data_IF_386774675373
#
_entry.id   IF_386774675373
#
_cell.length_a   1.000
_cell.length_b   1.000
_cell.length_c   1.000
_cell.angle_alpha   90.00
_cell.angle_beta   90.00
_cell.angle_gamma   90.00
#
_symmetry.space_group_name_H-M   'P 1'
#
loop_
_entity.id
_entity.type
_entity.pdbx_description
1 polymer ?
#
# COMPACT_ATOMS: atom_id res chain seq x y z
N UNK A 1 -48.33 6.85 29.25
CA UNK A 1 -48.74 8.24 28.54
C UNK A 1 -47.86 9.12 28.54
N UNK A 2 -47.57 9.22 27.11
CA UNK A 2 -46.29 10.44 26.90
C UNK A 2 -47.43 11.50 26.48
N UNK A 3 -47.87 12.71 27.08
CA UNK A 3 -48.30 13.70 26.88
C UNK A 3 -48.15 14.61 25.64
N UNK A 4 -46.83 14.22 25.01
CA UNK A 4 -46.25 14.88 23.88
C UNK A 4 -46.33 13.95 22.34
N UNK A 5 -46.94 13.26 22.64
CA UNK A 5 -47.66 12.22 21.40
C UNK A 5 -48.38 11.08 21.43
N UNK A 6 -49.30 11.28 22.79
CA UNK A 6 -50.50 10.98 23.28
C UNK A 6 -51.70 11.82 23.49
N UNK A 7 -52.88 11.53 23.16
CA UNK A 7 -53.48 12.31 23.74
C UNK A 7 -54.81 11.36 24.69
N UNK A 8 -55.42 12.21 25.75
CA UNK A 8 -56.60 10.83 26.43
C UNK A 8 -57.67 10.77 25.60
N UNK A 9 -58.04 9.01 25.90
CA UNK A 9 -59.21 9.29 25.09
C UNK A 9 -60.58 10.23 25.54
N UNK A 10 -60.56 10.55 26.74
CA UNK A 10 -61.74 12.29 27.00
C UNK A 10 -60.74 12.99 26.21
N UNK A 11 -60.21 13.52 25.81
CA UNK A 11 -59.68 14.66 25.19
C UNK A 11 -60.11 14.78 23.74
N UNK A 12 -59.71 13.64 23.18
CA UNK A 12 -59.93 12.57 21.43
C UNK A 12 -61.36 12.97 21.56
N UNK A 13 -62.27 12.68 22.26
CA UNK A 13 -63.90 12.13 22.02
C UNK A 13 -64.52 13.61 22.41
N UNK A 14 -63.39 14.87 23.18
CA UNK A 14 -64.05 16.10 23.40
C UNK A 14 -63.79 16.73 21.49
N UNK A 15 -63.20 16.43 21.36
CA UNK A 15 -62.42 16.42 19.48
C UNK A 15 -64.08 16.15 18.47
N UNK A 16 -63.86 15.29 18.76
CA UNK A 16 -64.54 14.17 17.93
C UNK A 16 -65.17 13.20 18.53
N UNK A 17 -66.39 12.62 18.50
CA UNK A 17 -67.24 11.67 19.40
C UNK A 17 -66.97 9.91 18.57
N UNK A 18 -66.07 9.69 17.31
CA UNK A 18 -65.83 8.98 16.47
C UNK A 18 -64.23 8.51 16.80
N UNK A 19 -63.50 8.76 17.72
CA UNK A 19 -62.49 8.44 18.15
C UNK A 19 -62.38 7.73 18.87
N UNK A 20 -61.14 6.27 18.54
CA UNK A 20 -61.34 5.31 19.24
C UNK A 20 -60.00 4.89 19.99
N UNK A 21 -59.44 4.02 20.85
CA UNK A 21 -58.22 3.98 21.54
C UNK A 21 -57.78 3.60 20.81
N UNK A 22 -56.37 4.19 20.11
CA UNK A 22 -55.21 3.33 19.16
C UNK A 22 -55.45 4.31 17.79
N UNK A 23 -56.37 5.14 17.54
CA UNK A 23 -56.65 6.28 16.43
C UNK A 23 -55.92 6.88 16.35
N UNK A 24 -55.27 7.36 15.38
CA UNK A 24 -54.03 8.44 15.46
C UNK A 24 -54.97 9.53 14.53
N UNK A 25 -54.76 10.95 15.48
CA UNK A 25 -55.21 12.31 15.39
C UNK A 25 -54.14 12.81 14.70
N UNK A 26 -54.70 13.67 13.45
CA UNK A 26 -53.60 14.67 13.05
C UNK A 26 -54.07 16.07 13.14
N UNK A 27 -53.57 16.96 14.06
CA UNK A 27 -53.95 18.02 14.09
C UNK A 27 -53.06 19.15 12.84
N UNK A 28 -54.02 19.76 12.20
CA UNK A 28 -53.08 20.90 11.52
C UNK A 28 -53.10 22.08 12.34
N UNK A 29 -51.95 22.11 12.96
CA UNK A 29 -51.83 23.81 13.54
C UNK A 29 -51.27 24.47 12.08
N UNK A 30 -51.52 26.02 12.74
CA UNK A 30 -51.39 27.33 11.89
C UNK A 30 -49.74 27.82 12.63
N UNK A 31 -48.88 27.99 11.38
CA UNK A 31 -47.62 28.80 11.42
C UNK A 31 -47.60 29.60 12.57
N UNK A 32 -48.63 30.18 12.19
CA UNK A 32 -48.87 32.06 13.24
C UNK A 32 -48.30 30.99 14.89
N UNK A 33 -48.84 30.34 15.25
CA UNK A 33 -48.81 29.59 16.79
C UNK A 33 -47.01 29.19 17.23
N UNK A 34 -46.23 29.19 16.41
CA UNK A 34 -44.54 29.07 16.17
C UNK A 34 -44.10 30.15 16.74
N UNK A 35 -44.10 30.28 17.78
CA UNK A 35 -42.73 30.86 18.51
C UNK A 35 -41.24 30.95 17.85
N UNK A 36 -40.82 32.18 17.64
CA UNK A 36 -40.07 32.47 16.80
C UNK A 36 -38.33 31.51 17.18
N UNK A 37 -38.50 30.71 18.37
CA UNK A 37 -37.60 29.51 19.32
C UNK A 37 -38.02 28.84 18.26
N UNK A 38 -39.22 28.29 18.11
CA UNK A 38 -39.31 27.22 17.38
C UNK A 38 -39.51 26.82 16.24
N UNK A 39 -39.66 28.25 15.50
CA UNK A 39 -39.13 28.29 14.00
C UNK A 39 -37.43 28.31 13.75
N UNK A 40 -37.00 28.57 14.53
CA UNK A 40 -35.64 28.46 14.39
C UNK A 40 -35.28 27.21 15.02
N UNK A 41 -35.21 26.81 16.01
CA UNK A 41 -35.02 25.30 16.16
C UNK A 41 -35.63 24.17 15.31
N UNK A 42 -36.63 24.40 14.70
CA UNK A 42 -37.00 23.58 13.77
C UNK A 42 -36.40 23.57 12.19
N UNK A 43 -35.98 24.61 11.68
CA UNK A 43 -34.67 25.29 10.76
C UNK A 43 -33.44 24.65 11.27
N UNK A 44 -33.36 24.80 12.22
CA UNK A 44 -31.58 24.31 12.59
C UNK A 44 -31.61 22.70 12.37
N UNK A 45 -32.39 21.91 13.08
CA UNK A 45 -32.80 20.53 12.72
C UNK A 45 -32.90 19.88 11.29
N UNK A 46 -33.48 20.94 10.62
CA UNK A 46 -33.99 20.81 9.09
C UNK A 46 -32.24 20.62 8.13
N UNK A 47 -31.60 21.94 8.76
CA UNK A 47 -30.13 22.07 7.73
C UNK A 47 -29.29 20.83 8.17
N UNK A 48 -29.21 20.10 9.56
CA UNK A 48 -28.65 19.45 9.91
C UNK A 48 -28.89 18.12 9.76
N UNK A 49 -30.14 17.96 9.35
CA UNK A 49 -30.76 16.44 8.57
C UNK A 49 -30.18 16.77 7.25
N UNK A 50 -29.97 17.51 6.19
CA UNK A 50 -30.49 18.03 5.27
C UNK A 50 -28.51 18.19 5.28
N UNK A 51 -27.69 18.21 6.12
CA UNK A 51 -25.92 18.17 6.03
C UNK A 51 -25.92 16.66 5.71
N UNK A 52 -26.37 16.37 6.86
CA UNK A 52 -26.38 14.96 7.52
C UNK A 52 -26.64 13.77 5.94
N UNK A 53 -27.57 14.27 5.69
CA UNK A 53 -27.92 13.35 4.20
C UNK A 53 -27.10 13.82 2.92
N UNK A 54 -26.63 15.12 3.05
CA UNK A 54 -25.61 15.47 1.43
C UNK A 54 -24.37 14.51 1.90
N UNK A 55 -23.86 14.52 2.80
CA UNK A 55 -22.29 14.25 3.24
C UNK A 55 -22.62 12.59 3.20
N UNK A 56 -23.10 11.83 3.23
CA UNK A 56 -24.08 10.65 3.09
C UNK A 56 -23.76 10.46 1.59
N UNK A 57 -24.35 11.37 0.76
CA UNK A 57 -24.46 11.41 -0.70
C UNK A 57 -23.04 11.04 -1.21
N UNK A 58 -22.75 12.61 -0.37
CA UNK A 58 -20.85 12.72 -0.77
C UNK A 58 -20.17 11.95 -0.61
N UNK A 59 -20.01 11.28 0.44
CA UNK A 59 -19.22 10.02 0.88
C UNK A 59 -19.38 8.82 -0.04
N UNK A 60 -20.56 8.18 -0.15
CA UNK A 60 -21.13 7.33 -0.90
C UNK A 60 -20.49 7.62 -2.34
N UNK A 61 -20.75 8.59 -3.19
CA UNK A 61 -19.91 8.82 -4.14
C UNK A 61 -18.54 8.45 -4.29
N UNK A 62 -17.72 9.48 -3.29
CA UNK A 62 -16.44 9.00 -3.22
C UNK A 62 -15.73 7.69 -3.07
N UNK A 63 -16.32 7.54 -2.09
CA UNK A 63 -16.14 5.90 -1.67
C UNK A 63 -16.53 5.12 -2.98
N UNK A 64 -16.48 4.93 -3.83
CA UNK A 64 -17.05 4.16 -5.31
C UNK A 64 -15.52 4.62 -6.23
N UNK A 65 -15.12 5.59 -5.90
CA UNK A 65 -13.17 5.51 -6.50
C UNK A 65 -12.14 5.75 -5.25
N UNK A 66 -12.89 4.83 -4.15
CA UNK A 66 -11.66 4.31 -3.47
C UNK A 66 -10.46 3.42 -3.97
N UNK A 67 -9.47 3.53 -4.08
CA UNK A 67 -8.84 2.05 -5.25
C UNK A 67 -8.39 3.22 -6.51
N UNK A 68 -9.31 4.51 -6.82
CA UNK A 68 -9.05 4.46 -8.44
C UNK A 68 -7.85 5.79 -8.50
N UNK A 69 -7.66 6.18 -9.78
CA UNK A 69 -6.95 7.94 -10.15
C UNK A 69 -7.88 8.39 -10.30
N UNK A 70 -8.17 9.59 -9.69
CA UNK A 70 -8.80 10.16 -10.22
C UNK A 70 -7.82 11.66 -10.51
N UNK A 71 -8.68 12.13 -11.52
CA UNK A 71 -8.33 13.94 -11.97
C UNK A 71 -8.39 15.27 -11.12
N UNK A 72 -7.79 16.09 -10.63
CA UNK A 72 -7.99 17.08 -10.10
C UNK A 72 -7.01 18.10 -9.86
N UNK A 73 -7.72 19.30 -9.71
CA UNK A 73 -6.63 20.62 -9.90
C UNK A 73 -6.33 21.21 -8.32
N UNK A 74 -4.93 21.75 -8.31
CA UNK A 74 -4.33 22.00 -7.11
C UNK A 74 -5.38 23.38 -6.76
N UNK A 75 -5.59 23.72 -5.78
CA UNK A 75 -6.54 24.67 -5.36
C UNK A 75 -5.85 25.55 -4.57
N UNK A 76 -5.02 25.28 -3.35
CA UNK A 76 -4.23 25.58 -2.39
C UNK A 76 -3.13 24.38 -1.82
N UNK A 77 -2.58 25.49 -0.77
CA UNK A 77 -1.27 24.96 -0.17
C UNK A 77 -0.99 24.92 1.21
N UNK A 78 -1.11 24.03 2.15
CA UNK A 78 -1.00 24.53 3.81
C UNK A 78 0.26 23.86 4.28
N UNK A 79 0.66 24.03 5.06
CA UNK A 79 2.29 23.16 5.76
C UNK A 79 1.86 22.05 5.83
N UNK A 80 1.01 21.37 5.60
CA UNK A 80 0.77 20.05 6.38
C UNK A 80 0.30 19.00 4.43
N UNK A 81 -0.79 19.81 4.04
CA UNK A 81 -1.38 19.29 2.58
C UNK A 81 -1.68 20.23 1.61
N UNK A 82 -1.68 19.20 0.38
CA UNK A 82 -1.84 20.32 -0.66
C UNK A 82 -2.72 20.14 -1.01
N UNK A 83 -4.33 20.85 -1.04
CA UNK A 83 -5.64 20.57 -1.47
C UNK A 83 -6.04 20.71 -3.23
N UNK A 84 -6.47 19.44 -3.36
CA UNK A 84 -6.75 19.01 -5.04
C UNK A 84 -8.44 19.21 -4.74
N UNK A 85 -8.85 19.58 -5.77
CA UNK A 85 -10.51 19.77 -5.63
C UNK A 85 -10.42 18.86 -7.10
N UNK A 86 -11.50 17.73 -6.66
CA UNK A 86 -12.08 17.04 -7.30
C UNK A 86 -13.73 16.67 -7.72
N UNK A 87 -13.76 17.93 -8.08
CA UNK A 87 -15.34 18.32 -8.67
C UNK A 87 -15.82 19.05 -7.38
N UNK A 88 -16.04 18.49 -6.49
CA UNK A 88 -18.06 18.63 -5.30
C UNK A 88 -17.12 19.06 -4.02
N UNK A 89 -15.52 18.18 -3.86
CA UNK A 89 -14.82 18.79 -2.70
C UNK A 89 -13.33 18.41 -2.92
N UNK A 90 -13.14 19.00 -2.20
CA UNK A 90 -11.18 18.89 -1.80
C UNK A 90 -10.88 17.93 -1.39
N UNK A 91 -9.87 16.91 -1.64
CA UNK A 91 -9.25 15.92 -1.65
C UNK A 91 -7.90 16.41 -0.72
N UNK A 92 -7.04 15.84 0.23
CA UNK A 92 -6.02 15.91 0.76
C UNK A 92 -4.89 15.23 0.44
N UNK A 93 -3.59 15.88 -0.38
CA UNK A 93 -2.40 14.90 -0.29
C UNK A 93 -1.63 15.53 0.31
N UNK A 94 -1.00 14.79 1.39
CA UNK A 94 -0.06 14.57 2.37
C UNK A 94 1.22 15.01 1.70
N UNK A 95 2.20 15.33 2.75
CA UNK A 95 3.71 15.45 2.17
C UNK A 95 4.52 14.44 1.86
N UNK A 96 3.82 13.29 2.54
CA UNK A 96 3.99 12.24 2.75
C UNK A 96 3.77 11.05 1.16
N UNK A 97 2.74 11.82 0.96
CA UNK A 97 2.04 11.08 -0.41
C UNK A 97 2.95 12.22 -1.80
N UNK A 98 2.84 13.09 -1.92
CA UNK A 98 3.73 13.67 -2.76
C UNK A 98 4.84 12.46 -3.37
N UNK A 99 5.42 12.55 -4.46
CA UNK A 99 6.09 12.40 -5.01
C UNK A 99 7.60 13.17 -4.40
N UNK A 100 8.80 12.87 -3.93
CA UNK A 100 9.81 13.71 -3.52
C UNK A 100 10.66 14.60 -4.50
N UNK A 101 10.43 15.75 -4.20
CA UNK A 101 11.20 17.01 -5.18
C UNK A 101 10.12 17.83 -5.91
N UNK A 102 8.48 17.08 -6.08
CA UNK A 102 6.92 17.77 -6.83
C UNK A 102 7.16 19.18 -6.48
N UNK A 103 6.92 19.48 -7.74
CA UNK A 103 6.64 21.36 -7.11
C UNK A 103 5.17 21.71 -7.94
N UNK A 104 4.23 21.88 -7.34
CA UNK A 104 2.76 22.35 -7.67
C UNK A 104 2.29 23.65 -8.11
N UNK A 105 2.15 24.12 -8.86
CA UNK A 105 1.43 25.52 -8.57
C UNK A 105 -0.02 25.71 -9.23
N UNK A 106 -0.97 26.77 -8.72
CA UNK A 106 -2.48 26.36 -8.34
C UNK A 106 -2.73 26.69 -9.39
N UNK A 107 -3.82 25.79 -9.84
CA UNK A 107 -4.70 25.33 -10.98
C UNK A 107 -3.66 24.12 -11.90
N UNK A 108 -2.60 23.51 -11.10
CA UNK A 108 -1.89 22.59 -11.99
C UNK A 108 -3.17 21.07 -11.94
N UNK A 109 -3.17 20.62 -12.95
CA UNK A 109 -3.60 19.71 -13.31
C UNK A 109 -3.28 18.62 -13.12
N UNK A 110 -3.10 17.53 -11.95
CA UNK A 110 -2.53 16.52 -11.43
C UNK A 110 -3.55 15.26 -11.13
N UNK A 111 -3.01 14.10 -11.40
CA UNK A 111 -3.50 12.88 -11.21
C UNK A 111 -3.37 12.27 -10.25
N UNK A 112 -4.35 11.90 -9.25
CA UNK A 112 -4.29 11.59 -8.12
C UNK A 112 -5.09 10.17 -7.64
N UNK A 113 -4.31 9.29 -7.00
CA UNK A 113 -4.83 8.12 -6.26
C UNK A 113 -5.38 8.37 -5.09
N UNK A 114 -6.82 7.99 -4.82
CA UNK A 114 -7.33 8.08 -3.87
C UNK A 114 -8.31 6.84 -2.87
N UNK A 115 -6.57 6.66 -1.67
CA UNK A 115 -6.11 5.62 -1.11
C UNK A 115 -7.23 5.22 0.19
N UNK A 116 -7.99 6.67 0.64
CA UNK A 116 -9.03 6.71 1.60
C UNK A 116 -10.05 8.04 1.86
N UNK A 117 -11.39 7.57 1.89
CA UNK A 117 -12.48 8.30 1.84
C UNK A 117 -13.06 7.68 3.22
N UNK A 118 -13.27 9.09 3.87
CA UNK A 118 -13.29 9.05 6.12
C UNK A 118 -15.17 10.23 5.87
N UNK A 119 -15.91 9.75 6.30
CA UNK A 119 -17.12 10.12 6.42
C UNK A 119 -17.04 10.77 8.30
N UNK A 120 -16.69 12.41 8.47
CA UNK A 120 -16.54 12.49 9.55
C UNK A 120 -17.74 13.71 9.69
N UNK A 121 -18.02 13.71 11.25
CA UNK A 121 -19.12 14.49 11.49
C UNK A 121 -18.95 16.23 11.16
N UNK A 122 -17.64 16.25 10.68
CA UNK A 122 -17.71 17.67 10.34
C UNK A 122 -17.32 17.80 8.71
N UNK A 123 -17.39 16.61 8.16
CA UNK A 123 -17.31 16.56 6.90
C UNK A 123 -16.71 15.33 5.68
N UNK A 124 -17.01 14.77 4.85
CA UNK A 124 -16.36 13.75 4.17
C UNK A 124 -15.06 14.41 3.64
N UNK A 125 -13.77 13.32 4.29
CA UNK A 125 -12.72 13.70 4.01
C UNK A 125 -12.00 12.70 2.90
N UNK A 126 -11.59 13.36 2.06
CA UNK A 126 -10.55 12.40 0.71
C UNK A 126 -8.69 12.20 0.82
N UNK A 127 -8.77 11.44 1.14
CA UNK A 127 -6.93 11.31 0.91
C UNK A 127 -6.65 10.88 -0.20
N UNK A 128 -5.80 11.76 -0.53
CA UNK A 128 -4.73 10.51 -2.39
C UNK A 128 -3.46 10.75 -1.90
N UNK A 129 -3.20 9.86 -2.90
CA UNK A 129 -1.48 9.73 -2.93
C UNK A 129 -1.02 9.97 -4.07
N UNK A 130 0.19 10.47 -4.67
CA UNK A 130 1.20 10.22 -5.90
C UNK A 130 1.90 9.02 -5.76
N UNK A 131 2.59 8.77 -4.10
CA UNK A 131 3.53 8.30 -4.10
C UNK A 131 3.44 7.06 -3.56
N UNK A 132 1.84 5.95 -3.82
CA UNK A 132 1.62 4.69 -3.34
C UNK A 132 1.70 3.83 -4.76
N UNK A 133 2.28 2.65 -3.91
CA UNK A 133 2.09 1.89 -5.02
C UNK A 133 0.92 1.68 -6.34
N UNK A 134 0.23 1.54 -5.91
CA UNK A 134 -1.16 1.50 -6.54
C UNK A 134 -1.57 2.42 -7.31
N UNK A 135 -1.04 3.23 -7.46
CA UNK A 135 -1.19 4.96 -8.17
C UNK A 135 -0.53 4.41 -9.71
N UNK A 136 1.20 3.79 -9.86
CA UNK A 136 1.33 3.35 -10.86
C UNK A 136 0.57 2.06 -11.23
N UNK A 137 -0.05 1.22 -11.07
CA UNK A 137 -0.62 0.10 -11.24
C UNK A 137 -2.02 0.78 -11.69
N UNK A 138 -2.74 1.67 -11.74
CA UNK A 138 -3.38 2.12 -12.04
C UNK A 138 -3.43 2.37 -13.56
N UNK A 139 -2.19 3.42 -13.56
CA UNK A 139 -2.16 4.22 -14.52
C UNK A 139 -1.54 3.41 -15.55
N UNK A 140 -1.02 1.75 -15.41
CA UNK A 140 -0.73 0.74 -16.21
C UNK A 140 -1.96 0.08 -16.63
N UNK A 141 -2.94 0.33 -15.88
CA UNK A 141 -4.25 -0.40 -16.51
C UNK A 141 -5.12 0.54 -17.17
N UNK A 142 -4.81 1.84 -17.14
CA UNK A 142 -5.44 2.58 -18.26
C UNK A 142 -4.50 2.98 -19.44
N UNK A 143 -3.35 2.97 -19.50
CA UNK A 143 -2.21 3.31 -20.37
C UNK A 143 -2.45 1.63 -21.42
N UNK A 144 -2.07 1.07 -20.69
CA UNK A 144 -1.79 -0.25 -21.22
C UNK A 144 -3.31 -1.19 -21.82
N UNK A 145 -3.51 -1.57 -23.09
CA UNK A 145 -5.11 -2.10 -23.36
C UNK A 145 -4.65 -3.72 -22.92
N UNK A 146 -3.11 -4.37 -22.88
CA UNK A 146 -3.43 -5.76 -22.64
C UNK A 146 -3.06 -6.20 -20.86
N UNK A 147 -3.41 -4.81 -20.41
CA UNK A 147 -3.36 -5.46 -18.97
C UNK A 147 -4.77 -4.41 -18.03
N UNK A 148 -5.21 -3.52 -18.87
CA UNK A 148 -7.35 -3.03 -19.24
C UNK A 148 -7.54 -4.92 -19.17
N UNK A 149 -7.28 -5.47 -20.39
CA UNK A 149 -8.35 -6.56 -20.53
C UNK A 149 -7.80 -8.07 -20.03
N UNK A 150 -6.78 -7.98 -18.95
CA UNK A 150 -6.59 -8.54 -18.09
C UNK A 150 -5.77 -9.81 -18.69
N UNK A 151 -5.35 -9.29 -19.89
CA UNK A 151 -3.96 -10.56 -20.79
C UNK A 151 -2.82 -10.60 -20.04
N UNK A 152 -2.48 -9.25 -19.13
CA UNK A 152 -1.10 -9.37 -18.55
C UNK A 152 -1.92 -8.76 -17.31
N UNK A 153 -1.66 -9.49 -16.57
CA UNK A 153 -1.52 -9.27 -14.75
C UNK A 153 -0.54 -8.39 -13.88
N UNK A 154 -1.06 -7.31 -13.51
CA UNK A 154 0.31 -7.12 -12.68
C UNK A 154 0.40 -7.40 -11.29
N UNK A 155 1.01 -8.04 -10.71
CA UNK A 155 1.11 -9.02 -9.34
C UNK A 155 1.11 -8.16 -8.12
N UNK A 156 2.47 -8.14 -8.27
CA UNK A 156 3.02 -6.70 -7.27
C UNK A 156 3.62 -6.04 -7.83
N UNK A 157 3.68 -4.90 -6.84
CA UNK A 157 4.68 -3.07 -6.81
C UNK A 157 5.18 -3.11 -5.98
N UNK A 158 6.45 -3.01 -5.72
CA UNK A 158 7.58 -2.26 -5.24
C UNK A 158 8.04 -1.00 -5.41
N UNK A 159 7.53 0.54 -4.73
CA UNK A 159 8.16 1.89 -5.09
C UNK A 159 8.74 2.61 -4.61
N UNK A 160 9.87 3.18 -5.28
CA UNK A 160 10.28 4.22 -4.24
C UNK A 160 9.75 5.38 -5.42
N UNK A 161 8.73 6.00 -4.99
CA UNK A 161 8.38 7.46 -5.79
C UNK A 161 9.74 8.07 -6.02
N UNK A 162 9.38 8.60 -7.37
CA UNK A 162 10.51 9.61 -7.95
C UNK A 162 12.00 8.89 -7.67
N UNK A 163 11.83 7.57 -7.82
CA UNK A 163 13.74 7.04 -7.95
C UNK A 163 12.74 6.07 -9.05
N UNK A 164 12.85 4.82 -8.06
CA UNK A 164 12.78 3.69 -8.83
C UNK A 164 11.51 2.52 -8.58
N UNK A 165 10.80 1.90 -9.55
CA UNK A 165 10.20 1.21 -9.42
C UNK A 165 9.83 -0.21 -9.52
N UNK A 166 9.44 -1.34 -9.68
CA UNK A 166 9.66 -2.60 -9.54
C UNK A 166 7.94 -2.94 -9.71
N UNK A 167 7.84 -3.58 -10.96
CA UNK A 167 6.71 -4.18 -11.23
C UNK A 167 6.69 -5.60 -11.52
N UNK A 168 6.05 -6.60 -10.67
CA UNK A 168 6.17 -7.86 -11.37
C UNK A 168 4.75 -8.18 -12.38
N UNK A 169 5.24 -9.34 -13.01
CA UNK A 169 4.07 -9.00 -14.02
C UNK A 169 3.43 -10.52 -14.71
N UNK A 170 2.65 -11.04 -14.97
CA UNK A 170 2.65 -12.15 -15.40
C UNK A 170 1.11 -12.47 -16.81
N UNK A 171 1.95 -13.25 -17.56
CA UNK A 171 1.08 -13.07 -18.70
C UNK A 171 -0.32 -14.32 -18.29
N UNK A 172 -1.73 -14.32 -18.75
CA UNK A 172 -2.76 -15.45 -18.81
C UNK A 172 -2.25 -16.15 -20.38
N UNK A 173 -1.58 -15.34 -21.08
CA UNK A 173 -1.93 -16.05 -22.86
C UNK A 173 -0.17 -16.48 -23.16
N UNK A 174 0.17 -17.91 -22.92
CA UNK A 174 1.54 -18.18 -23.12
C UNK A 174 2.33 -17.53 -24.71
N UNK A 175 1.25 -16.39 -25.49
CA UNK A 175 2.02 -16.04 -26.54
C UNK A 175 2.43 -14.87 -26.86
N UNK A 176 1.52 -13.95 -25.39
CA UNK A 176 1.91 -12.62 -25.18
C UNK A 176 3.13 -12.48 -24.09
N UNK A 177 4.15 -11.48 -24.53
CA UNK A 177 5.43 -11.70 -23.79
C UNK A 177 4.91 -10.65 -22.74
N UNK A 178 4.49 -10.62 -21.01
CA UNK A 178 3.93 -9.77 -20.75
C UNK A 178 5.51 -8.57 -19.87
N UNK A 179 6.69 -9.06 -20.16
CA UNK A 179 7.58 -7.93 -20.22
C UNK A 179 7.22 -6.82 -21.30
N UNK A 180 7.63 -7.62 -22.47
CA UNK A 180 7.51 -6.81 -23.73
C UNK A 180 6.18 -5.85 -23.92
N UNK A 181 5.19 -6.41 -23.35
CA UNK A 181 3.89 -5.51 -23.51
C UNK A 181 3.98 -4.72 -22.95
N UNK A 182 4.46 -4.55 -21.71
CA UNK A 182 4.02 -3.72 -20.76
C UNK A 182 5.72 -2.51 -21.04
N UNK A 183 6.70 -3.11 -21.66
CA UNK A 183 7.38 -1.92 -21.85
C UNK A 183 6.88 -1.27 -22.88
N UNK A 184 6.69 -2.41 -24.05
CA UNK A 184 6.52 -1.60 -25.64
C UNK A 184 7.92 -1.05 -26.67
N UNK A 185 7.43 -1.02 -27.75
CA UNK A 185 7.90 -0.96 -28.48
C UNK A 185 9.32 0.31 -29.00
N UNK A 186 10.42 -0.26 -27.63
CA UNK A 186 11.20 0.73 -27.55
C UNK A 186 11.16 1.90 -26.41
N UNK A 187 9.88 1.24 -25.32
CA UNK A 187 9.94 1.62 -23.87
C UNK A 187 8.89 2.76 -24.15
N UNK A 188 7.73 2.79 -25.08
CA UNK A 188 6.80 2.93 -25.48
C UNK A 188 5.68 3.48 -24.77
N UNK A 189 5.33 2.49 -24.07
CA UNK A 189 4.29 2.45 -22.78
C UNK A 189 4.70 2.91 -21.50
N UNK A 190 5.81 2.38 -21.25
CA UNK A 190 6.33 2.53 -19.62
C UNK A 190 6.85 4.18 -19.83
N UNK A 191 7.61 5.32 -20.84
CA UNK A 191 7.27 6.19 -21.16
C UNK A 191 5.77 7.04 -21.03
N UNK A 192 4.93 6.62 -21.80
CA UNK A 192 3.51 7.01 -21.48
C UNK A 192 3.19 6.81 -19.83
N UNK A 193 3.27 6.03 -19.24
CA UNK A 193 2.96 5.81 -17.71
C UNK A 193 3.74 6.58 -17.04
N UNK A 194 5.04 7.19 -17.09
CA UNK A 194 6.48 8.37 -16.61
C UNK A 194 5.81 9.32 -16.99
N UNK A 195 4.97 9.60 -17.81
CA UNK A 195 4.53 10.80 -18.77
C UNK A 195 3.05 11.83 -17.90
N UNK A 196 2.50 10.66 -17.16
CA UNK A 196 1.51 10.82 -16.08
C UNK A 196 1.86 11.23 -15.04
N UNK A 197 3.38 11.40 -14.53
CA UNK A 197 3.80 11.62 -13.29
C UNK A 197 3.94 12.87 -13.12
N UNK A 198 3.35 14.12 -13.93
CA UNK A 198 3.61 15.36 -14.15
C UNK A 198 3.63 16.51 -13.25
N UNK A 199 4.80 16.39 -12.63
CA UNK A 199 5.52 17.70 -12.23
C UNK A 199 7.40 17.53 -12.39
N UNK A 200 7.58 19.05 -13.10
CA UNK A 200 8.83 19.08 -12.95
C UNK A 200 9.27 19.65 -11.38
N UNK A 201 10.74 18.63 -10.91
CA UNK A 201 11.08 19.27 -9.67
C UNK A 201 12.16 20.39 -10.18
N UNK A 202 12.54 21.21 -8.78
CA UNK A 202 13.54 21.94 -9.13
C UNK A 202 15.03 21.22 -9.13
N UNK A 203 15.54 21.25 -9.80
CA UNK A 203 17.05 20.61 -9.92
C UNK A 203 17.69 21.67 -8.93
N UNK A 204 18.38 20.86 -7.46
CA UNK A 204 18.94 21.85 -6.61
C UNK A 204 20.38 22.19 -7.16
N UNK A 205 20.66 21.89 -7.99
CA UNK A 205 22.22 22.41 -8.62
C UNK A 205 22.00 23.80 -9.43
N UNK A 206 20.95 23.37 -10.31
CA UNK A 206 20.84 24.32 -11.79
C UNK A 206 19.30 25.27 -11.35
N UNK A 207 18.79 25.16 -10.88
CA UNK A 207 17.53 25.79 -10.30
C UNK A 207 16.31 25.73 -11.46
N UNK A 208 16.69 24.91 -12.14
CA UNK A 208 15.64 24.67 -13.64
C UNK A 208 14.70 23.69 -12.85
N UNK A 209 13.34 23.42 -13.90
CA UNK A 209 12.28 22.34 -13.79
C UNK A 209 13.10 21.63 -14.61
N UNK A 210 12.89 20.47 -13.90
CA UNK A 210 13.49 19.38 -14.89
C UNK A 210 12.56 18.36 -14.75
N UNK A 211 11.78 17.44 -15.50
CA UNK A 211 10.68 16.20 -15.58
C UNK A 211 11.39 15.50 -14.07
N UNK A 212 10.07 15.03 -13.11
CA UNK A 212 10.73 14.04 -12.20
C UNK A 212 10.84 12.38 -13.15
N UNK A 213 11.80 11.89 -13.05
CA UNK A 213 11.73 10.72 -13.91
C UNK A 213 12.02 9.23 -12.92
N UNK A 214 11.43 8.74 -13.28
CA UNK A 214 11.33 7.46 -12.32
C UNK A 214 11.65 5.62 -13.06
N UNK A 215 12.49 5.43 -12.77
CA UNK A 215 12.90 4.45 -13.35
C UNK A 215 12.33 3.32 -13.33
N UNK A 216 11.52 2.86 -14.27
CA UNK A 216 10.79 1.30 -13.89
C UNK A 216 10.90 0.31 -14.26
N UNK A 217 11.68 -0.93 -13.56
CA UNK A 217 11.65 -2.46 -13.90
C UNK A 217 10.32 -2.98 -13.58
N UNK A 218 10.58 -3.77 -14.91
CA UNK A 218 9.94 -4.58 -15.56
C UNK A 218 10.13 -5.87 -15.15
N UNK A 219 9.58 -7.06 -13.91
CA UNK A 219 9.82 -8.27 -13.62
C UNK A 219 8.90 -9.30 -13.82
N UNK A 220 8.85 -10.10 -14.78
CA UNK A 220 8.57 -11.81 -14.71
C UNK A 220 8.23 -12.50 -12.97
N UNK A 221 6.81 -12.11 -13.07
CA UNK A 221 6.15 -13.09 -11.82
C UNK A 221 6.73 -14.76 -12.47
N UNK A 222 6.71 -15.30 -11.66
CA UNK A 222 6.91 -16.57 -11.44
C UNK A 222 6.06 -17.16 -10.18
N UNK A 223 5.21 -18.50 -10.29
CA UNK A 223 5.10 -19.10 -9.11
C UNK A 223 6.39 -19.57 -7.55
N UNK A 224 7.59 -20.10 -8.58
CA UNK A 224 8.18 -20.39 -7.89
C UNK A 224 9.16 -19.37 -7.18
N UNK A 225 9.08 -19.27 -6.09
CA UNK A 225 9.79 -18.56 -4.94
C UNK A 225 11.06 -18.23 -5.42
N UNK A 226 11.75 -19.10 -5.21
CA UNK A 226 13.39 -19.07 -5.34
C UNK A 226 13.72 -18.13 -7.46
N UNK A 227 13.22 -18.59 -7.83
CA UNK A 227 12.65 -17.79 -9.29
C UNK A 227 12.39 -16.74 -9.11
N UNK A 228 11.67 -16.18 -8.94
CA UNK A 228 10.86 -14.94 -8.24
C UNK A 228 11.75 -14.33 -7.73
N UNK A 229 12.31 -14.31 -6.73
CA UNK A 229 13.93 -12.99 -5.95
C UNK A 229 14.86 -13.29 -6.93
N UNK A 230 14.76 -14.28 -7.63
CA UNK A 230 16.04 -14.41 -8.70
C UNK A 230 15.59 -13.15 -10.34
N UNK A 231 14.83 -13.09 -10.35
CA UNK A 231 14.13 -11.87 -11.23
C UNK A 231 13.94 -10.08 -10.50
N UNK A 232 13.45 -10.69 -9.18
CA UNK A 232 13.25 -9.64 -8.74
C UNK A 232 14.94 -8.71 -8.24
N UNK A 233 16.18 -9.34 -8.40
CA UNK A 233 17.26 -9.21 -7.84
C UNK A 233 17.84 -8.10 -9.48
N UNK A 234 17.18 -8.88 -10.83
CA UNK A 234 17.70 -7.82 -11.96
C UNK A 234 17.60 -6.55 -11.20
N UNK A 235 18.83 -6.04 -12.20
CA UNK A 235 19.86 -6.35 -13.21
C UNK A 235 21.01 -7.14 -12.66
N UNK A 236 21.01 -7.41 -11.15
CA UNK A 236 22.54 -8.20 -10.95
C UNK A 236 21.72 -9.45 -11.64
N UNK A 237 23.33 -10.49 -11.81
CA UNK A 237 23.26 -11.87 -11.98
C UNK A 237 23.24 -12.09 -10.49
N UNK A 238 22.59 -13.58 -10.43
CA UNK A 238 22.68 -14.12 -9.34
C UNK A 238 22.79 -15.67 -9.39
N UNK A 239 23.80 -15.98 -8.62
CA UNK A 239 24.26 -17.43 -8.42
C UNK A 239 23.37 -18.41 -8.09
N UNK A 240 22.80 -18.30 -6.91
CA UNK A 240 21.36 -19.13 -6.49
C UNK A 240 20.88 -18.57 -4.92
N UNK A 241 19.52 -19.02 -5.13
CA UNK A 241 18.71 -18.46 -3.50
C UNK A 241 18.38 -19.57 -2.80
N UNK A 242 19.11 -19.20 -1.75
CA UNK A 242 18.63 -20.01 -0.43
C UNK A 242 17.39 -19.68 0.71
N UNK A 243 16.60 -20.77 0.88
CA UNK A 243 15.54 -20.44 2.27
C UNK A 243 16.50 -20.55 3.03
N UNK A 244 16.14 -20.14 4.23
CA UNK A 244 16.51 -20.63 6.06
C UNK A 244 15.36 -21.33 5.88
N UNK A 245 15.33 -22.71 6.98
CA UNK A 245 14.90 -23.24 7.15
C UNK A 245 13.90 -23.37 8.69
N UNK A 246 14.23 -22.46 9.17
CA UNK A 246 13.66 -21.94 9.96
C UNK A 246 12.60 -20.91 9.69
N UNK A 247 13.15 -19.83 9.09
CA UNK A 247 12.11 -18.81 8.51
C UNK A 247 11.86 -18.25 7.01
N UNK A 248 10.52 -19.44 6.68
CA UNK A 248 9.97 -19.80 5.35
C UNK A 248 9.97 -18.67 4.68
N UNK A 249 10.49 -17.24 4.99
CA UNK A 249 9.64 -16.46 4.85
C UNK A 249 11.69 -15.24 4.47
N UNK A 250 12.62 -15.87 4.91
CA UNK A 250 13.84 -15.19 4.69
C UNK A 250 14.93 -15.81 3.76
N UNK A 251 15.34 -15.19 2.75
CA UNK A 251 16.12 -15.78 2.04
C UNK A 251 17.26 -15.31 1.57
N UNK A 252 18.69 -16.12 1.25
CA UNK A 252 19.89 -15.84 1.11
C UNK A 252 19.76 -15.69 -0.30
N UNK A 253 20.73 -14.25 -0.98
CA UNK A 253 20.76 -14.57 -2.36
C UNK A 253 22.70 -14.58 -2.57
N UNK A 254 23.01 -15.40 -3.17
CA UNK A 254 24.52 -15.36 -3.68
C UNK A 254 24.64 -14.97 -5.17
N UNK A 255 25.60 -13.80 -4.62
CA UNK A 255 26.01 -12.97 -6.16
C UNK A 255 27.23 -13.51 -6.59
N UNK A 256 27.72 -13.31 -7.65
CA UNK A 256 29.26 -12.69 -7.96
C UNK A 256 29.72 -11.54 -6.91
N UNK A 257 31.06 -11.83 -6.59
CA UNK A 257 31.41 -10.70 -5.84
C UNK A 257 31.52 -9.56 -6.57
N UNK A 258 31.95 -8.96 -7.93
CA UNK A 258 31.73 -8.15 -8.54
C UNK A 258 30.45 -7.67 -8.95
N UNK A 259 29.39 -8.25 -8.72
CA UNK A 259 27.91 -8.22 -8.79
C UNK A 259 27.33 -7.63 -7.65
N UNK A 260 27.95 -7.79 -5.69
CA UNK A 260 27.43 -7.31 -4.79
C UNK A 260 27.00 -6.00 -4.67
N UNK A 261 27.91 -5.38 -5.50
CA UNK A 261 27.47 -3.52 -5.06
C UNK A 261 25.92 -3.41 -5.97
N UNK A 262 25.76 -4.07 -6.94
CA UNK A 262 24.72 -4.04 -8.27
C UNK A 262 23.67 -4.68 -7.25
N UNK A 263 23.61 -5.60 -6.78
CA UNK A 263 22.36 -6.39 -6.49
C UNK A 263 21.62 -5.92 -5.23
N UNK A 264 23.10 -4.71 -4.21
CA UNK A 264 22.49 -4.50 -3.32
C UNK A 264 21.62 -2.74 -3.58
N UNK A 265 22.16 -2.41 -4.27
CA UNK A 265 22.07 -1.13 -5.10
C UNK A 265 22.13 -0.20 -4.08
N UNK A 266 22.40 0.83 -4.38
CA UNK A 266 22.31 2.47 -3.98
C UNK A 266 21.73 2.44 -2.42
N UNK A 267 22.50 2.45 -1.38
CA UNK A 267 22.13 2.61 -0.31
C UNK A 267 20.81 1.39 0.05
N UNK A 268 21.12 0.31 -0.62
CA UNK A 268 20.45 -0.74 -0.43
C UNK A 268 18.99 -0.69 -1.05
N UNK A 269 18.87 0.00 -2.46
CA UNK A 269 17.37 0.13 -2.77
C UNK A 269 17.09 -0.98 -3.89
N UNK A 270 17.91 -1.63 -4.63
CA UNK A 270 17.86 -2.73 -5.28
C UNK A 270 16.76 -3.89 -4.03
N UNK A 271 17.65 -4.35 -3.45
CA UNK A 271 17.55 -5.83 -2.12
C UNK A 271 16.02 -4.99 -1.41
N UNK A 272 16.01 -4.07 -1.34
CA UNK A 272 14.73 -3.26 -0.79
C UNK A 272 13.28 -3.60 -1.53
N UNK A 273 13.45 -2.62 -2.65
CA UNK A 273 12.51 -3.31 -3.70
C UNK A 273 12.40 -4.40 -4.03
N UNK A 274 12.93 -5.14 -4.53
CA UNK A 274 12.73 -6.63 -4.28
C UNK A 274 12.41 -7.42 -2.76
N UNK A 275 12.60 -7.24 -1.82
CA UNK A 275 12.24 -8.05 -0.70
C UNK A 275 10.47 -7.32 -0.80
N UNK A 276 10.34 -6.20 -0.60
CA UNK A 276 8.56 -5.27 -1.18
C UNK A 276 8.14 -5.82 -2.19
N UNK A 277 8.56 -6.66 -3.39
CA UNK A 277 8.02 -6.87 -4.35
C UNK A 277 7.43 -8.34 -4.15
N UNK A 278 8.69 -9.45 -3.86
CA UNK A 278 8.52 -10.16 -3.58
C UNK A 278 8.10 -11.24 -1.90
N UNK A 279 7.71 -10.15 -1.49
CA UNK A 279 7.33 -10.48 0.12
C UNK A 279 8.25 -11.66 1.08
N UNK A 280 9.53 -11.59 0.53
CA UNK A 280 10.35 -12.13 1.47
C UNK A 280 11.65 -11.03 2.30
N UNK A 281 12.29 -11.43 3.53
CA UNK A 281 13.33 -11.16 3.71
C UNK A 281 14.63 -11.10 3.30
N UNK A 282 15.18 -10.37 2.03
CA UNK A 282 16.24 -10.75 1.33
C UNK A 282 17.58 -10.55 1.62
N UNK A 283 18.84 -11.26 2.14
CA UNK A 283 20.04 -11.35 2.64
C UNK A 283 20.91 -11.44 1.13
N UNK A 284 21.55 -10.58 0.66
CA UNK A 284 22.68 -10.42 -0.41
C UNK A 284 24.11 -10.81 0.25
N UNK A 285 24.79 -11.86 0.09
CA UNK A 285 26.04 -12.45 0.18
C UNK A 285 26.73 -12.71 -1.02
N UNK A 286 28.17 -12.26 -0.85
CA UNK A 286 28.93 -12.79 -2.15
C UNK A 286 29.36 -14.02 -2.42
N UNK A 287 29.54 -14.41 -3.40
CA UNK A 287 30.06 -15.45 -3.30
C UNK A 287 31.35 -16.68 -2.21
N UNK A 288 32.39 -15.03 -2.47
CA UNK A 288 33.25 -16.03 -1.37
C UNK A 288 32.81 -15.11 0.25
N UNK A 289 32.13 -14.73 0.33
CA UNK A 289 31.23 -14.31 2.25
C UNK A 289 30.88 -15.10 2.67
N UNK A 290 29.98 -16.17 1.08
CA UNK A 290 28.77 -17.02 1.56
C UNK A 290 29.80 -18.40 2.03
N UNK A 291 30.46 -18.69 0.88
CA UNK A 291 31.86 -20.00 1.40
C UNK A 291 32.62 -19.91 2.56
N UNK A 292 33.21 -18.79 2.97
CA UNK A 292 33.51 -18.08 4.44
C UNK A 292 32.85 -19.06 5.37
N UNK A 293 31.57 -17.95 5.13
CA UNK A 293 30.33 -18.66 6.24
C UNK A 293 30.03 -20.09 6.60
N UNK A 294 29.52 -20.78 4.72
CA UNK A 294 30.17 -22.49 5.39
C UNK A 294 30.89 -22.91 5.44
N UNK A 295 32.41 -22.30 5.61
CA UNK A 295 33.77 -23.41 5.77
C UNK A 295 33.47 -23.07 7.76
N UNK A 296 32.99 -22.14 8.24
CA UNK A 296 33.28 -21.49 9.77
C UNK A 296 31.85 -22.48 10.28
N UNK A 297 30.48 -22.52 9.40
CA UNK A 297 29.80 -23.67 10.20
C UNK A 297 30.52 -24.81 9.99
N UNK A 298 30.91 -25.51 9.38
CA UNK A 298 31.21 -27.26 9.06
C UNK A 298 32.58 -26.93 9.86
N UNK A 299 33.37 -25.94 10.01
CA UNK A 299 34.41 -26.49 11.65
C UNK A 299 33.63 -26.28 12.56
N UNK A 300 32.81 -25.47 13.04
CA UNK A 300 32.05 -25.05 14.04
C UNK A 300 30.56 -26.74 14.80
N UNK A 301 30.30 -27.62 13.71
CA UNK A 301 29.81 -28.45 13.83
C UNK A 301 30.30 -29.62 13.93
N UNK A 302 31.75 -29.63 13.43
CA UNK A 302 33.02 -30.83 13.62
C UNK A 302 33.13 -30.21 14.98
N UNK A 303 32.82 -29.39 15.53
CA UNK A 303 33.89 -28.94 17.02
C UNK A 303 32.63 -29.41 18.04
N UNK A 304 31.41 -28.83 17.62
CA UNK A 304 29.94 -30.00 18.55
C UNK A 304 30.55 -31.39 18.83
N UNK A 305 30.14 -31.66 17.41
CA UNK A 305 30.84 -33.41 17.31
C UNK A 305 31.71 -33.91 17.93
N UNK A 306 33.05 -33.70 18.19
CA UNK A 306 33.75 -34.04 18.94
C UNK A 306 33.98 -33.27 20.33
N UNK A 307 33.09 -32.20 20.64
CA UNK A 307 32.81 -32.17 22.06
C UNK A 307 32.13 -33.17 22.61
N UNK A 308 31.44 -33.62 21.83
CA UNK A 308 29.80 -34.76 21.97
C UNK A 308 30.49 -35.91 22.30
N UNK A 309 31.67 -36.05 21.04
CA UNK A 309 32.00 -37.80 21.46
C UNK A 309 33.16 -37.78 23.14
N UNK A 310 33.51 -36.57 23.06
CA UNK A 310 34.57 -36.61 24.19
C UNK A 310 34.05 -36.65 25.43
N UNK A 311 32.76 -36.14 25.25
CA UNK A 311 31.86 -36.41 26.87
C UNK A 311 31.17 -37.19 27.20
N UNK A 312 30.96 -38.12 25.51
CA UNK A 312 30.37 -39.52 26.10
C UNK A 312 31.62 -40.59 26.24
N UNK A 313 33.12 -39.89 26.04
CA UNK A 313 33.82 -41.06 26.46
C UNK A 313 34.06 -41.09 28.29
N UNK A 314 33.64 -41.70 29.05
CA UNK A 314 33.57 -42.04 30.37
C UNK A 314 34.99 -42.37 30.20
N UNK A 315 36.10 -42.30 31.37
CA UNK A 315 37.39 -42.69 31.53
C UNK A 315 37.13 -44.24 32.49
N UNK A 316 37.26 -44.97 31.42
CA UNK A 316 37.50 -46.37 32.45
C UNK A 316 38.21 -46.29 33.11
N UNK A 317 37.57 -46.68 34.54
CA UNK A 317 38.52 -46.82 35.45
C UNK A 317 39.23 -48.30 35.52
N UNK A 318 40.42 -48.38 35.62
CA UNK A 318 41.64 -49.10 35.76
C UNK A 318 41.56 -49.41 37.04
N UNK A 319 40.65 -50.28 37.68
CA UNK A 319 41.17 -50.49 38.98
C UNK A 319 42.56 -51.55 38.76
N UNK A 320 43.64 -51.10 39.61
CA UNK A 320 44.85 -52.11 39.86
C UNK A 320 44.28 -52.97 40.75
N UNK A 321 44.19 -54.01 40.34
CA UNK A 321 44.54 -55.32 41.47
C UNK A 321 45.74 -55.98 41.91
N UNK A 322 45.86 -55.54 43.15
CA UNK A 322 46.76 -55.86 44.21
C UNK A 322 47.07 -57.27 43.98
N UNK A 323 48.26 -57.86 43.55
CA UNK A 323 48.13 -58.81 43.48
C UNK A 323 48.65 -59.60 45.69
N UNK A 324 48.00 -60.39 46.23
CA UNK A 324 48.48 -60.72 47.31
C UNK A 324 49.88 -61.38 47.15
N UNK A 325 50.71 -61.16 48.52
CA UNK A 325 51.96 -61.66 48.72
C UNK A 325 51.37 -63.18 49.28
N UNK A 326 52.21 -63.86 49.24
CA UNK A 326 52.56 -65.10 49.78
C UNK A 326 53.91 -65.35 50.29
N UNK A 327 53.39 -66.23 51.38
CA UNK A 327 54.68 -66.55 52.44
C UNK A 327 55.36 -67.61 51.50
#
# INVERSE_FOLDING_TARGET
FDSRLEISLKDALAISSAYELGDKIRFEESVDEFGRVAAQSAKQTIMEKMRKQMREITYNEYKQHEGEIMQGTVERFDQRFIYVNLGTLEAQLSRQDQIPGESFKSHDVIDVYVYKVENNPKGVNVFVSRSHPEFIKRIMEQEIPEVFDGTVEIMSVSREAGDRTKVAVRSHNPNVDAIGTIVGRGGSNIKKVVSRFHPTRLDAKTGIEVPVEENIDVIQWVEDPAEFIYNAIAPAEVDYVLFDEDDSKRATVVVPDNKLSLAIGRRGQNVRLAAHLTGYRIDIKSASEYEALEAEKAEAEVDEVVEEIVAEATPVDVTTEEAPEAE
#
